data_IF_829649607111
#
_entry.id   IF_829649607111
#
_cell.length_a   1.000
_cell.length_b   1.000
_cell.length_c   1.000
_cell.angle_alpha   90.00
_cell.angle_beta   90.00
_cell.angle_gamma   90.00
#
_symmetry.space_group_name_H-M   'P 1'
#
loop_
_entity.id
_entity.type
_entity.pdbx_description
1 polymer ?
#
# COMPACT_ATOMS: atom_id res chain seq x y z
N UNK A 1 -14.34 -17.86 3.68
CA UNK A 1 -15.71 -16.24 3.85
C UNK A 1 -16.27 -16.90 2.06
N UNK A 2 -17.55 -17.47 2.50
CA UNK A 2 -18.05 -17.36 1.16
C UNK A 2 -18.75 -16.11 0.69
N UNK A 3 -18.32 -15.26 0.15
CA UNK A 3 -18.50 -13.89 -0.26
C UNK A 3 -17.71 -13.75 -1.98
N UNK A 4 -18.22 -13.48 -2.55
CA UNK A 4 -17.65 -13.09 -4.09
C UNK A 4 -17.39 -11.53 -4.19
N UNK A 5 -16.15 -11.26 -4.90
CA UNK A 5 -16.01 -10.44 -5.36
C UNK A 5 -16.34 -9.87 -6.91
N UNK A 6 -16.84 -9.39 -7.37
CA UNK A 6 -16.97 -8.59 -8.80
C UNK A 6 -15.86 -7.48 -9.48
N UNK A 7 -14.89 -8.29 -10.03
CA UNK A 7 -13.74 -7.16 -10.48
C UNK A 7 -14.10 -6.61 -11.73
N UNK A 8 -14.28 -5.20 -11.54
CA UNK A 8 -14.50 -4.39 -12.72
C UNK A 8 -13.09 -4.65 -13.64
N UNK A 9 -11.88 -4.12 -12.80
CA UNK A 9 -10.83 -3.29 -13.23
C UNK A 9 -9.69 -4.12 -12.49
N UNK A 10 -8.55 -4.16 -13.65
CA UNK A 10 -7.49 -4.89 -12.86
C UNK A 10 -5.91 -3.91 -13.67
N UNK A 11 -5.61 -3.01 -12.60
CA UNK A 11 -4.66 -2.05 -12.79
C UNK A 11 -3.38 -3.25 -12.45
N UNK A 12 -1.79 -2.38 -12.67
CA UNK A 12 -0.39 -3.16 -12.61
C UNK A 12 -0.22 -2.20 -11.71
N UNK A 13 -0.52 -0.84 -11.63
CA UNK A 13 0.55 -0.03 -10.35
C UNK A 13 -0.88 0.33 -9.84
N UNK A 14 -0.31 1.12 -8.84
CA UNK A 14 -1.62 1.98 -7.59
C UNK A 14 -1.72 3.35 -8.10
N UNK A 15 -0.69 4.16 -8.53
CA UNK A 15 -0.77 5.49 -8.66
C UNK A 15 -1.65 6.05 -9.49
N UNK A 16 -2.13 5.07 -10.36
CA UNK A 16 -3.45 5.55 -11.14
C UNK A 16 -4.94 5.06 -10.36
N UNK A 17 -5.33 4.45 -9.63
CA UNK A 17 -6.45 4.53 -8.97
C UNK A 17 -6.95 5.24 -8.49
N UNK A 18 -6.45 6.74 -7.86
CA UNK A 18 -7.43 7.25 -7.36
C UNK A 18 -7.81 8.36 -8.70
N UNK A 19 -7.29 8.29 -9.91
CA UNK A 19 -8.08 8.81 -10.84
C UNK A 19 -9.20 8.24 -11.33
N UNK A 20 -8.84 6.51 -11.59
CA UNK A 20 -9.83 5.63 -12.22
C UNK A 20 -11.33 5.83 -11.17
N UNK A 21 -11.01 5.61 -9.76
CA UNK A 21 -11.79 5.48 -9.11
C UNK A 21 -12.75 6.81 -8.52
N UNK A 22 -12.42 7.94 -8.65
CA UNK A 22 -12.79 9.32 -8.26
C UNK A 22 -14.42 9.21 -9.30
N UNK A 23 -15.54 9.28 -8.65
CA UNK A 23 -16.87 9.65 -9.33
C UNK A 23 -17.54 8.02 -9.39
N UNK A 24 -16.47 6.95 -9.16
CA UNK A 24 -17.24 5.60 -9.37
C UNK A 24 -17.91 5.03 -7.87
N UNK A 25 -18.66 4.30 -8.21
CA UNK A 25 -19.00 3.13 -6.71
C UNK A 25 -17.81 1.92 -6.72
N UNK A 26 -16.48 1.97 -7.04
CA UNK A 26 -15.35 1.34 -7.11
C UNK A 26 -14.96 1.24 -5.79
N UNK A 27 -14.75 -0.08 -5.01
CA UNK A 27 -13.81 0.02 -3.68
C UNK A 27 -12.55 -0.94 -4.54
N UNK A 28 -11.61 -0.86 -3.26
CA UNK A 28 -10.74 -1.39 -3.46
C UNK A 28 -9.98 -1.84 -2.24
N UNK A 29 -9.46 -2.83 -1.54
CA UNK A 29 -8.60 -3.28 -0.89
C UNK A 29 -7.08 -2.89 -1.07
N UNK A 30 -6.76 -2.52 0.10
CA UNK A 30 -4.98 -1.74 -0.14
C UNK A 30 -4.32 -1.96 1.11
N UNK A 31 -2.99 -1.99 1.01
CA UNK A 31 -2.33 -1.95 2.41
C UNK A 31 -2.21 -0.21 3.13
N UNK A 32 -2.61 -0.33 4.87
CA UNK A 32 -3.02 1.31 5.44
C UNK A 32 -1.64 2.45 4.92
N UNK A 33 -0.93 1.98 4.46
CA UNK A 33 0.18 3.36 3.68
C UNK A 33 -0.60 3.71 2.48
N UNK A 34 -0.37 2.52 1.69
CA UNK A 34 -0.88 2.93 0.37
C UNK A 34 -2.86 3.85 0.13
N UNK A 35 -3.29 3.39 1.11
CA UNK A 35 -4.62 3.98 1.27
C UNK A 35 -4.59 5.30 1.79
N UNK A 36 -3.81 5.37 3.03
CA UNK A 36 -3.39 6.49 3.54
C UNK A 36 -2.71 7.40 2.44
N UNK A 37 -2.24 7.66 1.72
CA UNK A 37 -1.31 7.98 0.60
C UNK A 37 -2.00 8.81 -0.37
N UNK A 38 -3.29 7.51 -0.56
CA UNK A 38 -4.46 8.16 -2.15
C UNK A 38 -5.53 8.94 -1.06
N UNK A 39 -5.60 8.84 -0.07
CA UNK A 39 -6.92 9.61 0.72
C UNK A 39 -6.16 11.11 1.03
N UNK A 40 -5.25 10.66 1.35
CA UNK A 40 -3.91 12.73 1.20
C UNK A 40 -4.48 13.09 -0.05
N UNK A 41 -3.96 12.72 -1.14
CA UNK A 41 -4.66 13.23 -2.38
C UNK A 41 -5.91 13.89 -2.77
N UNK A 42 -6.74 13.77 -1.34
CA UNK A 42 -8.01 14.20 -1.39
C UNK A 42 -9.27 13.72 -2.81
N UNK A 43 -8.87 12.56 -3.51
CA UNK A 43 -9.42 12.13 -4.48
C UNK A 43 -10.58 10.57 -3.93
N UNK A 44 -10.07 10.27 -2.89
CA UNK A 44 -10.51 9.09 -2.36
C UNK A 44 -10.46 8.77 -0.55
N UNK A 45 -11.64 8.13 0.20
CA UNK A 45 -11.94 8.09 1.00
C UNK A 45 -11.08 6.73 1.75
N UNK A 46 -10.52 6.49 2.85
CA UNK A 46 -9.84 5.14 3.42
C UNK A 46 -10.86 4.43 4.98
N UNK A 47 -11.11 3.44 4.68
CA UNK A 47 -11.96 2.99 6.01
C UNK A 47 -11.45 1.94 6.44
N UNK A 48 -11.41 0.90 7.21
CA UNK A 48 -10.89 -0.34 7.92
C UNK A 48 -11.64 -1.39 6.79
N UNK A 49 -11.44 -2.46 6.88
CA UNK A 49 -11.44 -3.82 6.23
C UNK A 49 -12.33 -4.00 7.19
N UNK A 50 -14.22 -4.78 6.62
CA UNK A 50 -15.07 -5.02 7.07
C UNK A 50 -15.09 -6.46 7.61
N UNK A 51 -13.29 -7.40 7.36
CA UNK A 51 -13.22 -7.94 8.23
C UNK A 51 -11.61 -8.53 8.40
N UNK A 52 -11.19 -9.29 9.52
CA UNK A 52 -9.74 -9.59 9.57
C UNK A 52 -9.19 -10.08 8.73
N UNK A 53 -7.85 -9.26 8.48
CA UNK A 53 -6.71 -9.58 7.29
C UNK A 53 -5.22 -9.28 7.96
N UNK A 54 -4.66 -10.52 7.59
CA UNK A 54 -3.31 -10.76 7.86
C UNK A 54 -2.46 -9.81 7.55
N UNK A 55 -1.61 -9.31 8.99
CA UNK A 55 -0.98 -8.25 8.52
C UNK A 55 0.19 -8.63 7.19
N UNK A 56 0.48 -7.58 7.21
CA UNK A 56 1.57 -7.32 6.52
C UNK A 56 3.01 -6.79 6.73
N UNK A 57 4.16 -7.62 7.32
CA UNK A 57 5.71 -7.75 7.24
C UNK A 57 6.06 -7.32 6.33
N UNK A 58 6.65 -5.58 6.81
CA UNK A 58 7.53 -5.11 5.58
C UNK A 58 8.71 -5.54 6.02
N UNK A 59 9.87 -6.34 5.62
CA UNK A 59 11.54 -6.27 6.20
C UNK A 59 11.81 -5.35 4.95
N UNK A 60 13.11 -4.68 5.28
CA UNK A 60 14.09 -4.10 4.45
C UNK A 60 15.60 -5.11 4.36
N UNK A 61 15.97 -5.45 3.14
CA UNK A 61 16.78 -6.42 2.79
C UNK A 61 18.12 -5.27 2.17
N UNK A 62 19.65 -6.15 2.98
CA UNK A 62 20.35 -5.48 1.87
C UNK A 62 21.37 -6.85 2.37
N UNK A 63 22.34 -6.32 1.31
CA UNK A 63 23.29 -7.28 1.21
C UNK A 63 24.58 -7.14 2.03
N UNK A 64 24.95 -8.50 2.55
CA UNK A 64 26.03 -8.18 3.89
C UNK A 64 27.11 -7.50 3.86
N UNK A 65 27.83 -7.32 2.58
CA UNK A 65 28.89 -6.49 2.23
C UNK A 65 28.81 -4.87 2.17
N UNK A 66 27.03 -4.76 2.33
CA UNK A 66 26.77 -3.30 2.89
C UNK A 66 26.40 -2.79 3.70
N UNK A 67 26.59 -4.06 4.58
CA UNK A 67 26.43 -3.76 6.08
C UNK A 67 27.27 -2.96 6.90
N UNK A 68 28.80 -2.75 6.51
CA UNK A 68 29.45 -1.87 7.07
C UNK A 68 29.25 -0.49 6.06
N UNK A 69 28.61 -0.24 5.37
CA UNK A 69 29.01 1.10 4.65
C UNK A 69 27.89 1.99 5.36
N UNK A 70 28.86 3.52 5.23
CA UNK A 70 28.18 4.60 6.45
C UNK A 70 27.11 4.86 5.61
N UNK A 71 27.03 4.91 4.51
CA UNK A 71 25.57 5.91 3.89
C UNK A 71 24.61 5.17 3.83
N UNK A 72 24.70 3.39 3.37
CA UNK A 72 23.39 2.46 4.02
C UNK A 72 23.02 2.39 4.86
N UNK A 73 23.89 1.95 6.20
CA UNK A 73 23.58 2.68 7.40
C UNK A 73 23.01 3.99 8.63
N UNK A 74 23.13 5.13 7.63
CA UNK A 74 22.73 6.34 7.72
C UNK A 74 21.29 6.09 7.07
N UNK A 75 21.06 5.49 5.87
CA UNK A 75 19.77 5.57 5.41
C UNK A 75 18.84 4.84 5.99
N UNK A 76 19.48 3.58 6.82
CA UNK A 76 18.85 2.84 7.41
C UNK A 76 18.35 3.21 8.40
N UNK A 77 18.63 4.03 9.51
CA UNK A 77 18.85 4.72 10.85
C UNK A 77 17.93 5.93 10.05
N UNK A 78 17.40 6.12 9.45
CA UNK A 78 16.52 7.44 9.03
C UNK A 78 15.16 6.43 8.51
N UNK A 79 14.97 5.32 8.43
CA UNK A 79 13.96 4.50 7.90
C UNK A 79 13.46 3.65 8.86
N UNK A 80 14.03 3.05 9.65
CA UNK A 80 14.40 2.77 11.14
C UNK A 80 13.42 3.79 11.82
#
# INVERSE_FOLDING_TARGET
MGRKRQVVLSVPQFATLPALMAGTDMISGLSDYAAKAMSALGLLYDEPLPFPTPGLDLSMTWLSVMDSDPAERWLRSRIE
#
